data_IF_041033790281
#
_entry.id   IF_041033790281
#
_cell.length_a   1.000
_cell.length_b   1.000
_cell.length_c   1.000
_cell.angle_alpha   90.00
_cell.angle_beta   90.00
_cell.angle_gamma   90.00
#
_symmetry.space_group_name_H-M   'P 1'
#
loop_
_entity.id
_entity.type
_entity.pdbx_description
1 polymer ?
2 polymer ?
3 polymer ?
4 non-polymer ?
5 non-polymer ?
6 water ?
#
loop_
_entity_poly.entity_id
_entity_poly.type
_entity_poly.pdbx_seq_one_letter_code
_entity_poly.pdbx_strand_id
2 'polydeoxyribonucleotide' '(DG)(DA)(DG)(DG)(DA)(DC)(DA)(DA)(DA)(DG)(DG)(DT)(DG)(DA)(DA)(DA)(DC)' ?
3 'polydeoxyribonucleotide' '(DG)(DT)(DT)(DT)(DC)(DA)(DC)(DC)(DT)(DT)(DT)(DG)(DT)(DC)(DC)(DT)(DC)' ?
#
# COMPACT_ATOMS: atom_id res chain seq x y z
N UNK A 3 1.79 7.61 -13.73
CA UNK A 3 3.06 7.12 -13.03
C UNK A 3 3.29 5.64 -13.39
N UNK A 4 4.50 5.32 -13.80
CA UNK A 4 4.78 3.93 -14.24
C UNK A 4 4.43 3.10 -13.01
N UNK A 5 3.54 2.12 -13.18
CA UNK A 5 3.17 1.19 -12.10
C UNK A 5 3.91 -0.13 -12.29
N UNK A 6 4.32 -0.77 -11.20
CA UNK A 6 4.90 -2.15 -11.26
C UNK A 6 3.82 -3.09 -11.77
N UNK A 7 4.07 -3.82 -12.85
CA UNK A 7 3.05 -4.71 -13.46
C UNK A 7 2.79 -5.87 -12.48
N UNK A 8 3.70 -6.12 -11.53
CA UNK A 8 3.57 -7.28 -10.61
C UNK A 8 2.69 -6.91 -9.42
N UNK A 9 2.94 -5.76 -8.79
CA UNK A 9 2.40 -5.48 -7.44
C UNK A 9 1.68 -4.14 -7.31
N UNK A 10 1.75 -3.21 -8.27
CA UNK A 10 1.04 -1.91 -8.20
C UNK A 10 1.82 -0.80 -7.50
N UNK A 11 2.98 -1.11 -6.92
CA UNK A 11 3.90 -0.09 -6.33
C UNK A 11 4.44 0.76 -7.48
N UNK A 12 5.09 1.89 -7.16
CA UNK A 12 5.68 2.79 -8.18
C UNK A 12 6.83 2.05 -8.83
N UNK A 13 6.84 1.94 -10.17
CA UNK A 13 7.96 1.35 -10.93
C UNK A 13 9.15 2.32 -10.96
N UNK A 14 10.38 1.80 -10.76
CA UNK A 14 11.66 2.56 -10.89
C UNK A 14 12.15 2.57 -12.35
N UNK A 15 11.61 1.69 -13.19
CA UNK A 15 11.77 1.67 -14.67
C UNK A 15 11.51 0.28 -15.21
N UNK A 16 12.09 -0.08 -16.34
CA UNK A 16 12.04 -1.47 -16.87
C UNK A 16 13.09 -2.32 -16.15
N UNK A 17 12.71 -3.51 -15.70
CA UNK A 17 13.61 -4.55 -15.14
C UNK A 17 13.23 -5.90 -15.74
N UNK A 18 14.18 -6.62 -16.32
CA UNK A 18 13.98 -7.97 -16.87
C UNK A 18 12.82 -7.87 -17.89
N UNK A 19 12.78 -6.76 -18.63
CA UNK A 19 11.89 -6.55 -19.80
C UNK A 19 10.57 -5.87 -19.46
N UNK A 20 10.33 -5.44 -18.22
CA UNK A 20 8.98 -5.15 -17.68
C UNK A 20 9.03 -3.99 -16.67
N UNK A 21 8.03 -3.12 -16.71
CA UNK A 21 7.84 -2.01 -15.77
C UNK A 21 7.68 -2.64 -14.38
N UNK A 22 8.56 -2.34 -13.44
CA UNK A 22 8.52 -2.97 -12.10
C UNK A 22 9.20 -2.11 -11.06
N UNK A 23 8.86 -2.35 -9.81
CA UNK A 23 9.47 -1.63 -8.66
C UNK A 23 10.79 -2.34 -8.30
N UNK A 24 11.57 -1.69 -7.43
CA UNK A 24 12.87 -2.23 -6.92
C UNK A 24 12.62 -3.54 -6.15
N UNK A 25 11.54 -3.64 -5.38
CA UNK A 25 11.22 -4.83 -4.54
C UNK A 25 11.00 -6.04 -5.45
N UNK A 26 10.12 -5.91 -6.45
CA UNK A 26 9.81 -7.04 -7.35
C UNK A 26 11.07 -7.41 -8.18
N UNK A 27 11.84 -6.41 -8.61
CA UNK A 27 13.13 -6.59 -9.30
C UNK A 27 14.02 -7.50 -8.43
N UNK A 28 14.27 -7.08 -7.21
CA UNK A 28 15.17 -7.78 -6.27
C UNK A 28 14.64 -9.20 -6.00
N UNK A 29 13.34 -9.34 -5.77
CA UNK A 29 12.70 -10.66 -5.49
C UNK A 29 12.90 -11.60 -6.68
N UNK A 30 12.67 -11.13 -7.91
CA UNK A 30 12.78 -11.96 -9.14
C UNK A 30 14.23 -12.39 -9.29
N UNK A 31 15.14 -11.42 -9.10
CA UNK A 31 16.59 -11.63 -9.25
C UNK A 31 17.05 -12.72 -8.29
N UNK A 32 16.63 -12.66 -7.02
CA UNK A 32 17.06 -13.65 -6.01
C UNK A 32 16.47 -15.01 -6.36
N UNK A 33 15.21 -15.04 -6.75
CA UNK A 33 14.49 -16.30 -7.07
C UNK A 33 15.26 -17.02 -8.17
N UNK A 34 15.66 -16.31 -9.24
CA UNK A 34 16.36 -16.91 -10.41
C UNK A 34 17.78 -17.33 -10.00
N UNK A 35 18.53 -16.47 -9.33
CA UNK A 35 19.96 -16.70 -8.96
C UNK A 35 20.08 -17.98 -8.15
N UNK A 36 19.10 -18.26 -7.27
CA UNK A 36 19.12 -19.41 -6.34
C UNK A 36 18.35 -20.62 -6.84
N UNK A 37 17.76 -20.56 -8.04
CA UNK A 37 16.79 -21.57 -8.56
C UNK A 37 15.74 -21.87 -7.49
N UNK A 38 15.31 -20.89 -6.69
CA UNK A 38 14.40 -21.10 -5.53
C UNK A 38 13.00 -21.48 -6.06
N UNK A 39 12.46 -22.61 -5.59
CA UNK A 39 11.10 -23.09 -5.92
C UNK A 39 10.21 -22.77 -4.71
N UNK A 40 9.04 -22.22 -4.99
CA UNK A 40 7.99 -21.92 -3.99
C UNK A 40 6.79 -22.76 -4.38
N UNK A 41 5.89 -23.05 -3.45
CA UNK A 41 4.55 -23.57 -3.79
C UNK A 41 3.49 -22.88 -2.94
N UNK A 42 2.41 -22.51 -3.60
CA UNK A 42 1.27 -21.80 -3.00
C UNK A 42 0.57 -22.71 -2.01
N UNK A 43 0.31 -22.25 -0.77
CA UNK A 43 -0.55 -22.96 0.17
C UNK A 43 -2.05 -22.82 -0.07
N UNK A 44 -2.50 -21.83 -0.85
CA UNK A 44 -3.91 -21.70 -1.32
C UNK A 44 -4.09 -22.47 -2.64
N UNK A 45 -4.65 -21.87 -3.69
CA UNK A 45 -4.87 -22.53 -5.01
C UNK A 45 -4.32 -21.66 -6.14
N UNK A 46 -3.10 -21.15 -5.98
CA UNK A 46 -2.29 -20.42 -6.99
C UNK A 46 -3.03 -19.16 -7.48
N UNK A 47 -3.88 -18.55 -6.66
CA UNK A 47 -4.65 -17.33 -7.05
C UNK A 47 -4.50 -16.22 -6.00
N UNK A 48 -3.39 -16.18 -5.27
CA UNK A 48 -3.12 -15.11 -4.26
C UNK A 48 -3.04 -13.74 -4.97
N UNK A 49 -3.75 -12.74 -4.44
CA UNK A 49 -3.69 -11.31 -4.89
C UNK A 49 -2.29 -10.76 -4.59
N UNK A 50 -1.65 -10.10 -5.55
CA UNK A 50 -0.30 -9.47 -5.34
C UNK A 50 -0.47 -7.95 -5.48
N UNK A 51 -0.42 -7.24 -4.35
CA UNK A 51 -0.70 -5.77 -4.23
C UNK A 51 0.45 -5.15 -3.43
N UNK A 52 0.65 -3.84 -3.53
CA UNK A 52 1.89 -3.21 -2.98
C UNK A 52 1.88 -3.44 -1.46
N UNK A 53 0.69 -3.39 -0.87
CA UNK A 53 0.43 -3.52 0.58
C UNK A 53 0.44 -4.99 1.01
N UNK A 54 0.23 -5.93 0.08
CA UNK A 54 0.17 -7.42 0.29
C UNK A 54 0.92 -8.20 -0.81
N UNK A 55 2.23 -7.97 -0.98
CA UNK A 55 3.03 -8.73 -2.00
C UNK A 55 3.78 -9.92 -1.35
N UNK A 56 3.91 -9.99 -0.03
CA UNK A 56 4.75 -11.01 0.67
C UNK A 56 3.89 -12.17 1.16
N UNK A 57 2.59 -12.19 0.88
CA UNK A 57 1.68 -13.23 1.43
C UNK A 57 1.96 -14.62 0.80
N UNK A 58 2.48 -14.64 -0.43
CA UNK A 58 2.81 -15.87 -1.18
C UNK A 58 3.92 -15.59 -2.20
N UNK A 59 5.08 -16.16 -1.92
CA UNK A 59 6.26 -16.13 -2.82
C UNK A 59 5.90 -16.81 -4.13
N UNK A 60 5.10 -17.89 -4.09
CA UNK A 60 4.78 -18.73 -5.27
C UNK A 60 4.02 -17.86 -6.26
N UNK A 61 2.96 -17.20 -5.79
CA UNK A 61 2.06 -16.38 -6.64
C UNK A 61 2.81 -15.12 -7.08
N UNK A 62 3.61 -14.53 -6.22
CA UNK A 62 4.39 -13.34 -6.61
C UNK A 62 5.30 -13.72 -7.78
N UNK A 63 6.01 -14.84 -7.68
CA UNK A 63 6.94 -15.25 -8.76
C UNK A 63 6.16 -15.58 -10.04
N UNK A 64 5.06 -16.32 -9.93
CA UNK A 64 4.17 -16.63 -11.09
C UNK A 64 3.70 -15.33 -11.73
N UNK A 65 3.38 -14.31 -10.93
CA UNK A 65 2.93 -13.02 -11.50
C UNK A 65 4.08 -12.38 -12.29
N UNK A 66 5.28 -12.29 -11.72
CA UNK A 66 6.50 -11.85 -12.45
C UNK A 66 6.57 -12.51 -13.84
N UNK A 67 6.49 -13.84 -13.90
CA UNK A 67 6.56 -14.56 -15.20
C UNK A 67 5.40 -14.10 -16.09
N UNK A 68 4.18 -14.06 -15.54
CA UNK A 68 2.93 -13.76 -16.28
C UNK A 68 3.05 -12.40 -16.99
N UNK A 69 3.54 -11.38 -16.29
CA UNK A 69 3.57 -9.99 -16.81
C UNK A 69 4.75 -9.83 -17.78
N UNK A 70 5.67 -10.80 -17.81
CA UNK A 70 6.67 -10.98 -18.89
C UNK A 70 8.09 -10.72 -18.42
N UNK A 71 8.36 -10.84 -17.11
CA UNK A 71 9.74 -10.71 -16.58
C UNK A 71 10.52 -11.93 -17.09
N UNK A 72 11.73 -11.71 -17.57
CA UNK A 72 12.49 -12.69 -18.39
C UNK A 72 13.62 -13.29 -17.56
N UNK A 73 13.53 -14.60 -17.27
CA UNK A 73 14.56 -15.41 -16.57
C UNK A 73 15.95 -15.05 -17.12
N UNK A 74 16.10 -14.91 -18.44
CA UNK A 74 17.43 -14.76 -19.09
C UNK A 74 17.95 -13.34 -18.93
N UNK A 75 17.13 -12.38 -18.48
CA UNK A 75 17.59 -11.03 -18.10
C UNK A 75 18.47 -11.05 -16.84
N UNK A 76 18.44 -12.15 -16.08
CA UNK A 76 19.25 -12.37 -14.85
C UNK A 76 20.53 -13.06 -15.27
N UNK A 77 21.68 -12.46 -15.01
CA UNK A 77 23.01 -12.98 -15.44
C UNK A 77 23.40 -14.20 -14.59
N UNK A 78 23.97 -15.24 -15.19
CA UNK A 78 24.23 -16.55 -14.51
C UNK A 78 25.21 -16.34 -13.35
N UNK B 2 30.09 0.72 17.61
CA UNK B 2 30.03 1.11 19.05
C UNK B 2 28.96 0.27 19.79
N UNK B 3 29.25 -0.14 21.02
CA UNK B 3 28.34 -1.01 21.81
C UNK B 3 27.10 -0.20 22.15
N UNK B 4 25.94 -0.83 22.04
CA UNK B 4 24.69 -0.13 22.33
C UNK B 4 23.85 -1.07 23.21
N UNK B 5 23.08 -0.54 24.13
CA UNK B 5 22.28 -1.37 25.06
C UNK B 5 20.82 -1.39 24.62
N UNK B 6 20.12 -2.50 24.84
CA UNK B 6 18.67 -2.63 24.60
C UNK B 6 17.93 -1.65 25.52
N UNK B 7 17.14 -0.75 24.96
CA UNK B 7 16.44 0.28 25.77
C UNK B 7 15.40 -0.40 26.67
N UNK B 8 15.01 -1.63 26.36
CA UNK B 8 13.92 -2.31 27.10
C UNK B 8 14.48 -3.02 28.34
N UNK B 9 15.58 -3.77 28.15
CA UNK B 9 16.01 -4.75 29.19
C UNK B 9 17.47 -4.63 29.60
N UNK B 10 18.32 -3.87 28.91
CA UNK B 10 19.74 -3.68 29.31
C UNK B 10 20.68 -4.73 28.73
N UNK B 11 20.17 -5.74 27.99
CA UNK B 11 21.05 -6.69 27.24
C UNK B 11 21.79 -5.88 26.15
N UNK B 12 22.82 -6.46 25.53
CA UNK B 12 23.50 -5.86 24.34
C UNK B 12 22.47 -5.79 23.20
N UNK B 13 22.30 -4.62 22.60
CA UNK B 13 21.48 -4.45 21.37
C UNK B 13 22.20 -5.02 20.15
N UNK B 14 21.47 -5.72 19.27
CA UNK B 14 21.96 -6.24 17.96
C UNK B 14 21.80 -5.17 16.87
N UNK B 15 20.99 -4.13 17.10
CA UNK B 15 20.65 -3.14 16.07
C UNK B 15 19.43 -2.34 16.47
N UNK B 16 18.90 -1.52 15.58
CA UNK B 16 17.57 -0.91 15.72
C UNK B 16 16.52 -1.93 15.26
N UNK B 17 15.48 -2.09 16.08
CA UNK B 17 14.32 -2.95 15.78
C UNK B 17 13.05 -2.16 16.13
N UNK B 18 12.16 -2.00 15.15
CA UNK B 18 10.87 -1.32 15.36
C UNK B 18 11.15 0.08 15.92
N UNK B 19 12.24 0.70 15.42
CA UNK B 19 12.58 2.11 15.64
C UNK B 19 13.50 2.37 16.82
N UNK B 20 14.00 1.33 17.50
CA UNK B 20 14.67 1.46 18.83
C UNK B 20 15.82 0.46 18.95
N UNK B 21 16.90 0.90 19.60
CA UNK B 21 18.04 0.03 19.97
C UNK B 21 17.49 -1.07 20.88
N UNK B 22 17.62 -2.32 20.46
CA UNK B 22 17.08 -3.46 21.23
C UNK B 22 17.83 -4.72 20.90
N UNK B 23 17.74 -5.67 21.81
CA UNK B 23 18.37 -7.00 21.65
C UNK B 23 17.43 -7.85 20.80
N UNK B 24 17.92 -9.00 20.42
CA UNK B 24 17.20 -10.02 19.65
C UNK B 24 15.98 -10.53 20.44
N UNK B 25 16.10 -10.70 21.75
CA UNK B 25 15.01 -11.21 22.61
C UNK B 25 13.83 -10.21 22.62
N UNK B 26 14.08 -8.95 22.89
CA UNK B 26 12.98 -7.93 22.96
C UNK B 26 12.38 -7.72 21.54
N UNK B 27 13.21 -7.75 20.50
CA UNK B 27 12.76 -7.72 19.09
C UNK B 27 11.77 -8.88 18.88
N UNK B 28 12.19 -10.11 19.15
CA UNK B 28 11.36 -11.32 18.94
C UNK B 28 10.08 -11.23 19.78
N UNK B 29 10.18 -10.81 21.02
CA UNK B 29 9.05 -10.70 21.94
C UNK B 29 8.01 -9.70 21.38
N UNK B 30 8.46 -8.55 20.93
CA UNK B 30 7.59 -7.47 20.42
C UNK B 30 6.90 -7.99 19.17
N UNK B 31 7.69 -8.63 18.30
CA UNK B 31 7.19 -9.18 17.02
C UNK B 31 6.09 -10.20 17.30
N UNK B 32 6.29 -11.12 18.25
CA UNK B 32 5.30 -12.18 18.57
C UNK B 32 4.03 -11.53 19.11
N UNK B 33 4.20 -10.56 20.01
CA UNK B 33 3.10 -9.89 20.72
C UNK B 33 2.17 -9.25 19.68
N UNK B 34 2.76 -8.52 18.72
CA UNK B 34 1.99 -7.76 17.71
C UNK B 34 1.40 -8.73 16.71
N UNK B 35 2.16 -9.70 16.20
CA UNK B 35 1.69 -10.65 15.15
C UNK B 35 0.44 -11.37 15.62
N UNK B 36 0.37 -11.71 16.90
CA UNK B 36 -0.73 -12.51 17.49
C UNK B 36 -1.82 -11.69 18.13
N UNK B 37 -1.70 -10.37 18.14
CA UNK B 37 -2.51 -9.42 18.95
C UNK B 37 -2.69 -9.97 20.38
N UNK B 38 -1.60 -10.49 20.95
CA UNK B 38 -1.58 -11.08 22.33
C UNK B 38 -1.74 -9.95 23.36
N UNK B 39 -2.71 -10.09 24.26
CA UNK B 39 -2.94 -9.22 25.44
C UNK B 39 -2.33 -9.94 26.66
N UNK B 40 -1.58 -9.21 27.48
CA UNK B 40 -1.00 -9.73 28.74
C UNK B 40 -1.60 -8.96 29.90
N UNK B 41 -1.54 -9.51 31.10
CA UNK B 41 -1.86 -8.73 32.31
C UNK B 41 -0.84 -9.03 33.40
N UNK B 42 -0.42 -7.94 34.02
CA UNK B 42 0.48 -7.94 35.17
C UNK B 42 -0.26 -8.58 36.35
N UNK B 43 0.36 -9.57 37.03
CA UNK B 43 -0.15 -10.06 38.32
C UNK B 43 0.17 -9.17 39.53
N UNK B 44 1.14 -8.27 39.42
CA UNK B 44 1.59 -7.34 40.48
C UNK B 44 0.84 -6.02 40.30
N UNK B 45 1.53 -4.88 40.23
CA UNK B 45 0.91 -3.54 40.10
C UNK B 45 1.56 -2.76 38.97
N UNK B 46 1.78 -3.39 37.82
CA UNK B 46 2.18 -2.77 36.52
C UNK B 46 3.52 -2.00 36.67
N UNK B 47 4.39 -2.39 37.60
CA UNK B 47 5.69 -1.71 37.83
C UNK B 47 6.79 -2.76 37.97
N UNK B 48 6.62 -3.91 37.32
CA UNK B 48 7.65 -5.00 37.28
C UNK B 48 8.92 -4.45 36.62
N UNK B 49 10.08 -4.62 37.25
CA UNK B 49 11.41 -4.20 36.69
C UNK B 49 11.74 -5.10 35.49
N UNK B 50 12.20 -4.51 34.39
CA UNK B 50 12.61 -5.28 33.17
C UNK B 50 14.13 -5.17 32.99
N UNK B 51 14.84 -6.27 33.26
CA UNK B 51 16.32 -6.41 33.13
C UNK B 51 16.63 -7.67 32.33
N UNK B 52 17.89 -7.84 31.90
CA UNK B 52 18.36 -9.07 31.22
C UNK B 52 17.96 -10.30 32.05
N UNK B 53 18.12 -10.21 33.38
CA UNK B 53 17.92 -11.31 34.34
C UNK B 53 16.43 -11.54 34.60
N UNK B 54 15.55 -10.57 34.36
CA UNK B 54 14.12 -10.67 34.80
C UNK B 54 13.14 -10.34 33.67
N UNK B 55 13.54 -10.27 32.41
CA UNK B 55 12.64 -9.84 31.28
C UNK B 55 11.45 -10.82 31.14
N UNK B 56 11.63 -12.07 31.57
CA UNK B 56 10.65 -13.17 31.39
C UNK B 56 9.57 -13.08 32.48
N UNK B 57 9.80 -12.38 33.59
CA UNK B 57 8.90 -12.45 34.77
C UNK B 57 7.56 -11.75 34.49
N UNK B 58 7.47 -10.74 33.63
CA UNK B 58 6.14 -10.11 33.36
C UNK B 58 6.05 -9.67 31.90
N UNK B 59 5.28 -10.41 31.13
CA UNK B 59 4.99 -10.11 29.70
C UNK B 59 4.31 -8.74 29.61
N UNK B 60 3.41 -8.41 30.54
CA UNK B 60 2.59 -7.19 30.48
C UNK B 60 3.53 -5.98 30.58
N UNK B 61 4.41 -6.00 31.57
CA UNK B 61 5.31 -4.87 31.86
C UNK B 61 6.40 -4.80 30.78
N UNK B 62 6.88 -5.94 30.31
CA UNK B 62 7.89 -5.96 29.24
C UNK B 62 7.26 -5.30 28.01
N UNK B 63 6.03 -5.65 27.65
CA UNK B 63 5.40 -5.07 26.45
C UNK B 63 5.19 -3.56 26.64
N UNK B 64 4.67 -3.14 27.79
CA UNK B 64 4.48 -1.70 28.06
C UNK B 64 5.84 -0.98 27.99
N UNK B 65 6.92 -1.61 28.45
CA UNK B 65 8.26 -0.96 28.37
C UNK B 65 8.65 -0.78 26.89
N UNK B 66 8.53 -1.82 26.05
CA UNK B 66 8.71 -1.73 24.57
C UNK B 66 7.98 -0.46 24.05
N UNK B 67 6.72 -0.30 24.34
CA UNK B 67 5.95 0.88 23.86
C UNK B 67 6.59 2.17 24.40
N UNK B 68 6.90 2.19 25.70
CA UNK B 68 7.46 3.38 26.39
C UNK B 68 8.74 3.87 25.70
N UNK B 69 9.65 2.97 25.39
CA UNK B 69 11.01 3.34 24.86
C UNK B 69 10.87 3.69 23.36
N UNK B 70 9.74 3.34 22.73
CA UNK B 70 9.34 3.89 21.43
C UNK B 70 9.26 2.85 20.34
N UNK B 71 9.08 1.57 20.71
CA UNK B 71 8.99 0.49 19.71
C UNK B 71 7.64 0.67 19.02
N UNK B 72 7.59 0.55 17.69
CA UNK B 72 6.43 0.98 16.86
C UNK B 72 5.68 -0.24 16.34
N UNK B 73 4.44 -0.40 16.82
CA UNK B 73 3.51 -1.48 16.41
C UNK B 73 3.52 -1.59 14.88
N UNK B 74 3.53 -0.46 14.16
CA UNK B 74 3.37 -0.43 12.68
C UNK B 74 4.64 -0.93 11.97
N UNK B 75 5.76 -1.05 12.67
CA UNK B 75 6.98 -1.62 12.08
C UNK B 75 6.87 -3.14 11.89
N UNK B 76 5.82 -3.75 12.50
CA UNK B 76 5.51 -5.20 12.39
C UNK B 76 4.57 -5.36 11.22
N UNK B 77 4.98 -6.10 10.19
CA UNK B 77 4.26 -6.16 8.89
C UNK B 77 3.10 -7.13 9.06
N UNK B 78 1.95 -6.69 8.56
CA UNK B 78 0.75 -7.52 8.28
C UNK B 78 0.98 -8.28 6.97
N UNK B 79 1.85 -7.75 6.10
CA UNK B 79 2.29 -8.41 4.85
C UNK B 79 3.38 -9.44 5.19
N UNK B 80 3.00 -10.72 5.19
CA UNK B 80 3.88 -11.88 5.50
C UNK B 80 3.15 -13.17 5.09
N UNK B 81 3.73 -14.33 5.37
CA UNK B 81 3.11 -15.63 5.00
C UNK B 81 2.46 -16.25 6.25
N UNK E 2 -22.22 -3.97 -8.64
CA UNK E 2 -22.34 -4.20 -10.08
C UNK E 2 -21.56 -3.10 -10.80
N UNK E 3 -20.99 -3.38 -11.98
CA UNK E 3 -20.24 -2.38 -12.77
C UNK E 3 -21.17 -1.24 -13.15
N UNK E 4 -20.69 -0.02 -13.02
CA UNK E 4 -21.47 1.19 -13.32
C UNK E 4 -20.57 2.10 -14.16
N UNK E 5 -21.15 2.76 -15.16
CA UNK E 5 -20.41 3.68 -16.05
C UNK E 5 -20.62 5.12 -15.61
N UNK E 6 -19.58 5.93 -15.78
CA UNK E 6 -19.62 7.39 -15.54
C UNK E 6 -20.64 8.00 -16.51
N UNK E 7 -21.60 8.74 -15.98
CA UNK E 7 -22.67 9.30 -16.83
C UNK E 7 -22.08 10.38 -17.73
N UNK E 8 -20.93 10.93 -17.39
CA UNK E 8 -20.35 12.07 -18.15
C UNK E 8 -19.55 11.56 -19.36
N UNK E 9 -18.68 10.56 -19.14
CA UNK E 9 -17.64 10.19 -20.14
C UNK E 9 -17.63 8.70 -20.53
N UNK E 10 -18.30 7.79 -19.83
CA UNK E 10 -18.29 6.35 -20.17
C UNK E 10 -17.11 5.56 -19.54
N UNK E 11 -16.22 6.20 -18.79
CA UNK E 11 -15.19 5.46 -17.99
C UNK E 11 -15.93 4.66 -16.90
N UNK E 12 -15.25 3.74 -16.24
CA UNK E 12 -15.81 3.01 -15.08
C UNK E 12 -16.03 4.01 -13.95
N UNK E 13 -17.24 4.08 -13.40
CA UNK E 13 -17.56 4.92 -12.22
C UNK E 13 -16.97 4.31 -10.95
N UNK E 14 -16.39 5.13 -10.07
CA UNK E 14 -15.89 4.75 -8.72
C UNK E 14 -17.00 4.82 -7.68
N UNK E 15 -18.11 5.52 -7.96
CA UNK E 15 -19.16 5.78 -6.97
C UNK E 15 -20.10 6.87 -7.41
N UNK E 16 -20.96 7.31 -6.52
CA UNK E 16 -21.75 8.57 -6.73
C UNK E 16 -20.85 9.74 -6.30
N UNK E 17 -20.78 10.76 -7.14
CA UNK E 17 -20.05 12.02 -6.87
C UNK E 17 -20.99 13.17 -7.26
N UNK E 18 -21.26 14.05 -6.30
CA UNK E 18 -22.05 15.27 -6.54
C UNK E 18 -23.40 14.81 -7.09
N UNK E 19 -23.93 13.69 -6.60
CA UNK E 19 -25.30 13.19 -6.85
C UNK E 19 -25.43 12.24 -8.03
N UNK E 20 -24.32 11.76 -8.65
CA UNK E 20 -24.34 11.09 -9.98
C UNK E 20 -23.20 10.04 -10.09
N UNK E 21 -23.48 8.93 -10.76
CA UNK E 21 -22.49 7.86 -11.05
C UNK E 21 -21.39 8.49 -11.91
N UNK E 22 -20.15 8.51 -11.42
CA UNK E 22 -19.05 9.16 -12.19
C UNK E 22 -17.70 8.56 -11.81
N UNK E 23 -16.74 8.77 -12.67
CA UNK E 23 -15.35 8.28 -12.51
C UNK E 23 -14.60 9.31 -11.67
N UNK E 24 -13.42 8.95 -11.22
CA UNK E 24 -12.53 9.84 -10.43
C UNK E 24 -12.15 11.08 -11.25
N UNK E 25 -11.93 10.95 -12.57
CA UNK E 25 -11.55 12.09 -13.44
C UNK E 25 -12.67 13.16 -13.49
N UNK E 26 -13.88 12.77 -13.76
CA UNK E 26 -15.06 13.69 -13.88
C UNK E 26 -15.33 14.29 -12.49
N UNK E 27 -15.23 13.51 -11.44
CA UNK E 27 -15.33 13.98 -10.05
C UNK E 27 -14.32 15.10 -9.83
N UNK E 28 -13.04 14.85 -10.06
CA UNK E 28 -11.97 15.83 -9.86
C UNK E 28 -12.20 17.07 -10.72
N UNK E 29 -12.55 16.88 -11.97
CA UNK E 29 -12.77 17.99 -12.92
C UNK E 29 -13.92 18.88 -12.43
N UNK E 30 -15.02 18.29 -12.01
CA UNK E 30 -16.23 19.04 -11.56
C UNK E 30 -15.85 19.84 -10.31
N UNK E 31 -15.16 19.16 -9.38
CA UNK E 31 -14.75 19.73 -8.10
C UNK E 31 -13.85 20.94 -8.35
N UNK E 32 -12.86 20.80 -9.26
CA UNK E 32 -11.86 21.88 -9.55
C UNK E 32 -12.62 23.06 -10.15
N UNK E 33 -13.52 22.77 -11.09
CA UNK E 33 -14.25 23.81 -11.86
C UNK E 33 -15.03 24.67 -10.86
N UNK E 34 -15.75 24.04 -9.92
CA UNK E 34 -16.62 24.74 -8.93
C UNK E 34 -15.73 25.50 -7.93
N UNK E 35 -14.70 24.86 -7.37
CA UNK E 35 -13.82 25.42 -6.32
C UNK E 35 -13.21 26.73 -6.80
N UNK E 36 -12.84 26.80 -8.08
CA UNK E 36 -12.11 27.93 -8.68
C UNK E 36 -13.01 28.91 -9.41
N UNK E 37 -14.31 28.66 -9.44
CA UNK E 37 -15.32 29.37 -10.28
C UNK E 37 -14.75 29.53 -11.70
N UNK E 38 -14.11 28.48 -12.22
CA UNK E 38 -13.50 28.48 -13.59
C UNK E 38 -14.62 28.48 -14.63
N UNK E 39 -14.55 29.42 -15.57
CA UNK E 39 -15.50 29.55 -16.72
C UNK E 39 -14.77 29.01 -17.96
N UNK E 40 -15.42 28.20 -18.79
CA UNK E 40 -14.89 27.67 -20.07
C UNK E 40 -15.77 28.14 -21.22
N UNK E 41 -15.24 28.14 -22.44
CA UNK E 41 -16.07 28.27 -23.66
C UNK E 41 -15.59 27.32 -24.75
N UNK E 42 -16.54 26.67 -25.38
CA UNK E 42 -16.34 25.75 -26.49
C UNK E 42 -15.87 26.56 -27.70
N UNK E 43 -14.78 26.17 -28.38
CA UNK E 43 -14.40 26.75 -29.67
C UNK E 43 -15.16 26.19 -30.89
N UNK E 44 -15.86 25.05 -30.73
CA UNK E 44 -16.62 24.38 -31.80
C UNK E 44 -18.06 24.92 -31.77
N UNK E 45 -19.08 24.05 -31.67
CA UNK E 45 -20.51 24.44 -31.69
C UNK E 45 -21.25 23.85 -30.48
N UNK E 46 -20.58 23.80 -29.32
CA UNK E 46 -21.16 23.40 -28.00
C UNK E 46 -21.76 21.99 -28.04
N UNK E 47 -21.31 21.10 -28.92
CA UNK E 47 -21.83 19.71 -29.01
C UNK E 47 -20.67 18.72 -29.12
N UNK E 48 -19.56 19.01 -28.46
CA UNK E 48 -18.35 18.14 -28.44
C UNK E 48 -18.69 16.80 -27.78
N UNK E 49 -18.29 15.69 -28.40
CA UNK E 49 -18.46 14.33 -27.81
C UNK E 49 -17.55 14.20 -26.57
N UNK E 50 -18.08 13.69 -25.46
CA UNK E 50 -17.34 13.47 -24.20
C UNK E 50 -17.25 11.97 -23.96
N UNK E 51 -16.07 11.40 -24.17
CA UNK E 51 -15.77 9.95 -23.98
C UNK E 51 -14.50 9.82 -23.13
N UNK E 52 -14.24 8.64 -22.59
CA UNK E 52 -12.95 8.32 -21.92
C UNK E 52 -11.76 8.85 -22.74
N UNK E 53 -11.75 8.67 -24.05
CA UNK E 53 -10.64 9.02 -24.99
C UNK E 53 -10.68 10.53 -25.33
N UNK E 54 -11.77 11.25 -25.10
CA UNK E 54 -11.89 12.64 -25.60
C UNK E 54 -12.28 13.63 -24.49
N UNK E 55 -12.28 13.23 -23.21
CA UNK E 55 -12.88 14.10 -22.14
C UNK E 55 -12.03 15.37 -21.95
N UNK E 56 -10.76 15.31 -22.30
CA UNK E 56 -9.77 16.42 -22.17
C UNK E 56 -10.00 17.47 -23.26
N UNK E 57 -10.58 17.12 -24.41
CA UNK E 57 -10.51 17.99 -25.60
C UNK E 57 -11.42 19.22 -25.48
N UNK E 58 -12.48 19.26 -24.66
CA UNK E 58 -13.34 20.49 -24.51
C UNK E 58 -13.86 20.57 -23.08
N UNK E 59 -13.28 21.48 -22.32
CA UNK E 59 -13.64 21.72 -20.90
C UNK E 59 -15.09 22.22 -20.84
N UNK E 60 -15.52 23.04 -21.82
CA UNK E 60 -16.86 23.72 -21.79
C UNK E 60 -17.93 22.64 -21.88
N UNK E 61 -17.79 21.73 -22.85
CA UNK E 61 -18.78 20.69 -23.12
C UNK E 61 -18.71 19.63 -22.00
N UNK E 62 -17.51 19.30 -21.51
CA UNK E 62 -17.40 18.35 -20.40
C UNK E 62 -18.16 18.92 -19.20
N UNK E 63 -17.96 20.18 -18.87
CA UNK E 63 -18.64 20.78 -17.68
C UNK E 63 -20.15 20.84 -17.91
N UNK E 64 -20.61 21.27 -19.08
CA UNK E 64 -22.06 21.29 -19.41
C UNK E 64 -22.61 19.87 -19.30
N UNK E 65 -21.85 18.85 -19.70
CA UNK E 65 -22.36 17.46 -19.57
C UNK E 65 -22.53 17.10 -18.10
N UNK E 66 -21.55 17.37 -17.24
CA UNK E 66 -21.66 17.22 -15.77
C UNK E 66 -23.01 17.83 -15.29
N UNK E 67 -23.30 19.07 -15.65
CA UNK E 67 -24.54 19.74 -15.22
C UNK E 67 -25.73 18.94 -15.75
N UNK E 68 -25.69 18.58 -17.04
CA UNK E 68 -26.82 17.95 -17.77
C UNK E 68 -27.25 16.67 -17.07
N UNK E 69 -26.29 15.86 -16.71
CA UNK E 69 -26.52 14.49 -16.19
C UNK E 69 -26.86 14.58 -14.67
N UNK E 70 -26.67 15.74 -14.05
CA UNK E 70 -27.28 16.10 -12.75
C UNK E 70 -26.25 16.28 -11.64
N UNK E 71 -25.00 16.59 -11.99
CA UNK E 71 -23.96 16.84 -10.98
C UNK E 71 -24.27 18.17 -10.31
N UNK E 72 -24.17 18.24 -8.98
CA UNK E 72 -24.76 19.35 -8.17
C UNK E 72 -23.64 20.22 -7.59
N UNK E 73 -23.59 21.46 -8.07
CA UNK E 73 -22.68 22.53 -7.61
C UNK E 73 -22.60 22.51 -6.08
N UNK E 74 -23.72 22.35 -5.39
CA UNK E 74 -23.80 22.54 -3.91
C UNK E 74 -23.24 21.32 -3.19
N UNK E 75 -22.91 20.24 -3.86
CA UNK E 75 -22.15 19.14 -3.23
C UNK E 75 -20.69 19.51 -2.94
N UNK E 76 -20.22 20.61 -3.55
CA UNK E 76 -18.84 21.17 -3.37
C UNK E 76 -18.91 22.19 -2.24
N UNK E 77 -18.17 21.98 -1.17
CA UNK E 77 -18.14 22.92 0.01
C UNK E 77 -17.31 24.16 -0.39
N UNK E 78 -17.84 25.37 -0.15
CA UNK E 78 -17.27 26.68 -0.62
C UNK E 78 -17.21 27.65 0.54
#
# INVERSE_FOLDING_TARGET
>A
MPKRLCLVCGDIASGYHYGVASCEACKAFFKRTIQGNIEYSCPATNECEITKRRRKSCQACRFMKCLKVGMLKEGVRLDRVRGGRQKYKRRIDAENSLEHHHHHH
>B
MPKRLCLVCGDIASGYHYGVASCEACKAFFKRTIQGNIEYSCPATNECEITKRRRKSCQACRFMKCLKVGMLKEGVRLDRVRGGRQKYKRRIDAENSLEHHHHHH
>E
MPKRLCLVCGDIASGYHYGVASCEACKAFFKRTIQGNIEYSCPATNECEITKRRRKSCQACRFMKCLKVGMLKEGVRLDRVRGGRQKYKRRIDAENSLEHHHHHH
#
